data_IF_434210240119
#
_entry.id   IF_434210240119
#
_cell.length_a   1.000
_cell.length_b   1.000
_cell.length_c   1.000
_cell.angle_alpha   90.00
_cell.angle_beta   90.00
_cell.angle_gamma   90.00
#
_symmetry.space_group_name_H-M   'P 1'
#
loop_
_entity.id
_entity.type
_entity.pdbx_description
1 polymer ?
#
# COMPACT_ATOMS: atom_id res chain seq x y z
N UNK A 1 -19.41 49.50 -10.83
CA UNK A 1 -19.72 48.39 -9.18
C UNK A 1 -19.08 46.80 -9.81
N UNK A 2 -18.37 46.70 -9.33
CA UNK A 2 -17.99 45.68 -9.80
C UNK A 2 -17.32 44.36 -8.07
N UNK A 3 -18.30 43.61 -7.94
CA UNK A 3 -18.85 42.53 -6.56
C UNK A 3 -16.88 41.88 -6.60
N UNK A 4 -16.61 42.39 -5.64
CA UNK A 4 -15.43 40.78 -4.99
C UNK A 4 -16.09 39.85 -4.59
N UNK A 5 -16.20 38.72 -4.94
CA UNK A 5 -16.40 37.94 -4.28
C UNK A 5 -14.74 37.19 -3.32
N UNK A 6 -15.25 37.76 -1.92
CA UNK A 6 -13.74 37.06 -1.21
C UNK A 6 -14.04 35.95 -1.37
N UNK A 7 -13.29 34.67 -1.83
CA UNK A 7 -12.92 33.13 -1.53
C UNK A 7 -12.34 32.58 0.18
N UNK A 8 -13.01 33.12 1.48
CA UNK A 8 -12.19 32.72 2.10
C UNK A 8 -12.15 31.17 2.02
N UNK A 9 -11.02 30.43 2.36
CA UNK A 9 -10.66 28.92 2.90
C UNK A 9 -11.68 28.77 3.75
N UNK A 10 -12.87 27.98 3.38
CA UNK A 10 -13.67 26.97 4.15
C UNK A 10 -12.76 25.84 4.71
N UNK A 11 -12.31 25.69 6.04
CA UNK A 11 -12.02 24.49 6.60
C UNK A 11 -13.04 23.43 6.86
N UNK A 12 -12.90 22.19 5.82
CA UNK A 12 -13.54 21.14 5.92
C UNK A 12 -13.02 20.09 7.00
N UNK A 13 -14.24 20.39 7.74
CA UNK A 13 -13.91 19.28 9.22
C UNK A 13 -13.90 17.93 8.37
N UNK A 14 -12.29 17.50 7.96
CA UNK A 14 -12.39 15.90 7.65
C UNK A 14 -12.75 14.91 8.75
N UNK A 15 -14.18 14.19 8.60
CA UNK A 15 -14.37 13.48 9.31
C UNK A 15 -13.71 12.11 9.77
N UNK A 16 -13.60 12.00 11.51
CA UNK A 16 -12.26 10.71 11.77
C UNK A 16 -12.11 9.75 10.93
N UNK A 17 -11.20 9.36 10.51
CA UNK A 17 -11.22 8.80 9.42
C UNK A 17 -11.44 7.26 10.47
N UNK A 18 -12.32 6.27 9.97
CA UNK A 18 -12.82 4.82 10.44
C UNK A 18 -12.25 4.15 10.00
N UNK A 19 -11.28 2.97 9.65
CA UNK A 19 -10.64 2.80 10.68
C UNK A 19 -9.60 3.46 11.57
N UNK A 20 -9.19 3.88 12.82
CA UNK A 20 -7.90 5.01 13.36
C UNK A 20 -6.96 4.11 12.14
N UNK A 21 -5.76 5.06 11.91
CA UNK A 21 -5.08 5.03 11.49
C UNK A 21 -3.56 3.68 12.25
N UNK A 22 -3.10 2.95 11.56
CA UNK A 22 -2.23 2.49 12.05
C UNK A 22 -1.00 2.73 11.59
N UNK A 23 0.20 3.03 12.52
CA UNK A 23 1.56 3.24 12.15
C UNK A 23 2.37 2.00 12.28
N UNK A 24 2.96 1.59 10.97
CA UNK A 24 3.84 1.01 10.68
C UNK A 24 5.03 0.98 9.92
N UNK A 25 6.32 0.52 10.74
CA UNK A 25 7.79 1.12 9.92
C UNK A 25 8.33 -0.13 9.34
N UNK A 26 8.14 0.34 8.03
CA UNK A 26 8.62 -0.67 6.80
C UNK A 26 10.05 -1.20 6.64
N UNK A 27 10.81 0.16 6.65
CA UNK A 27 12.26 0.23 6.19
C UNK A 27 13.01 1.47 6.67
N UNK A 28 14.23 1.35 7.29
CA UNK A 28 15.05 2.48 7.81
C UNK A 28 16.40 2.04 7.02
N UNK A 29 15.99 3.16 5.73
CA UNK A 29 17.60 3.30 5.13
C UNK A 29 18.08 4.77 5.04
N UNK A 30 19.53 4.18 5.67
CA UNK A 30 20.21 5.98 5.95
C UNK A 30 20.78 6.50 4.26
N UNK A 31 20.20 7.52 3.81
CA UNK A 31 20.77 8.06 2.88
C UNK A 31 21.92 8.86 2.90
N UNK A 32 22.99 8.54 2.69
CA UNK A 32 23.88 9.84 2.13
C UNK A 32 23.57 10.16 0.78
N UNK A 33 23.27 11.64 0.92
CA UNK A 33 23.19 12.14 -0.94
C UNK A 33 24.60 12.04 -1.45
N UNK A 34 24.58 10.96 -3.09
CA UNK A 34 24.42 12.07 -4.17
C UNK A 34 22.77 12.04 -4.99
N UNK A 35 22.17 11.20 -4.71
CA UNK A 35 21.21 10.70 -5.02
C UNK A 35 20.04 11.96 -5.37
N UNK A 36 19.74 13.00 -4.60
CA UNK A 36 18.52 13.24 -4.66
C UNK A 36 18.53 14.53 -5.58
N UNK A 37 19.43 14.26 -6.62
CA UNK A 37 19.88 14.95 -8.08
C UNK A 37 18.98 14.63 -9.17
N UNK A 38 18.80 13.13 -9.14
CA UNK A 38 17.70 12.01 -10.03
C UNK A 38 16.10 12.38 -9.74
N UNK A 39 15.85 12.98 -8.31
CA UNK A 39 14.25 12.97 -8.12
C UNK A 39 13.72 14.09 -8.52
N UNK A 40 14.35 14.82 -10.13
CA UNK A 40 13.86 15.70 -10.66
C UNK A 40 13.31 17.01 -10.10
N UNK A 41 13.22 16.99 -8.90
CA UNK A 41 12.92 18.10 -7.93
C UNK A 41 14.11 19.52 -8.04
N UNK A 42 13.95 20.21 -9.23
CA UNK A 42 14.85 21.51 -9.22
C UNK A 42 14.42 22.06 -8.37
N UNK A 43 15.62 22.29 -7.24
CA UNK A 43 15.58 23.67 -6.49
C UNK A 43 15.29 25.04 -7.20
N UNK A 44 14.42 25.70 -7.50
CA UNK A 44 13.73 27.10 -7.79
C UNK A 44 14.73 27.83 -6.73
N UNK A 45 15.43 27.93 -6.60
CA UNK A 45 16.07 29.18 -5.83
C UNK A 45 15.45 30.55 -6.43
N UNK A 46 14.45 30.83 -5.68
CA UNK A 46 13.54 31.95 -5.42
C UNK A 46 13.96 32.84 -3.91
N UNK A 47 14.71 33.52 -4.05
CA UNK A 47 15.26 34.71 -2.67
C UNK A 47 13.46 35.22 -2.58
N UNK A 48 14.10 35.72 -1.05
CA UNK A 48 12.84 36.31 -0.02
C UNK A 48 11.20 35.84 -0.14
N UNK A 49 11.35 34.63 0.63
CA UNK A 49 10.37 33.93 1.99
C UNK A 49 10.29 34.19 3.12
N UNK A 50 9.88 34.94 3.72
CA UNK A 50 9.77 35.68 5.69
C UNK A 50 9.48 34.37 6.00
N UNK A 51 10.35 33.80 6.82
CA UNK A 51 11.12 32.45 8.15
C UNK A 51 9.38 32.94 8.23
N UNK A 52 8.71 31.67 8.61
CA UNK A 52 7.55 31.65 9.45
C UNK A 52 8.47 30.81 10.44
N UNK A 53 7.77 31.40 11.82
CA UNK A 53 8.02 30.61 13.24
C UNK A 53 7.07 29.51 12.66
N UNK A 54 7.86 28.60 12.59
CA UNK A 54 6.87 27.00 12.41
C UNK A 54 6.75 26.52 13.94
N UNK A 55 5.63 26.32 14.39
CA UNK A 55 5.70 25.81 15.60
C UNK A 55 5.83 24.17 15.50
N UNK A 56 6.69 23.03 16.51
CA UNK A 56 6.88 22.02 16.05
C UNK A 56 5.59 21.17 15.76
N UNK A 57 4.88 21.36 15.17
CA UNK A 57 3.74 20.80 14.69
C UNK A 57 3.68 20.82 13.07
N UNK A 58 3.64 19.72 12.07
CA UNK A 58 3.56 19.60 10.84
C UNK A 58 1.86 19.96 10.26
N UNK A 59 1.79 20.16 9.50
CA UNK A 59 0.25 20.73 9.04
C UNK A 59 -0.92 19.60 9.25
N UNK A 60 -0.62 18.63 9.73
CA UNK A 60 -1.47 17.23 10.41
C UNK A 60 -1.23 16.78 11.62
N UNK A 61 -0.58 17.61 12.44
CA UNK A 61 -0.93 16.90 13.96
C UNK A 61 0.46 15.69 14.08
N UNK A 62 1.20 15.98 13.10
CA UNK A 62 2.15 14.83 13.33
C UNK A 62 3.51 15.73 13.85
N UNK A 63 3.88 15.01 15.19
CA UNK A 63 5.34 15.63 15.65
C UNK A 63 6.15 13.80 15.36
N UNK A 64 7.51 14.65 14.96
CA UNK A 64 8.46 13.97 15.04
C UNK A 64 9.20 14.07 15.73
N UNK A 65 10.10 13.51 17.58
CA UNK A 65 11.23 13.86 17.75
C UNK A 65 12.13 12.83 17.92
N UNK A 66 13.49 13.29 17.57
CA UNK A 66 14.53 12.05 17.46
C UNK A 66 15.64 12.48 18.98
N UNK A 67 16.01 11.27 20.01
CA UNK A 67 16.18 11.69 21.14
C UNK A 67 15.78 12.91 21.79
N UNK A 68 14.24 12.52 21.96
CA UNK A 68 13.42 13.82 22.99
C UNK A 68 13.75 15.14 22.13
N UNK A 69 13.88 15.44 21.15
CA UNK A 69 13.99 16.80 20.91
C UNK A 69 13.33 16.90 19.11
N UNK A 70 12.69 17.80 19.37
CA UNK A 70 11.89 18.05 18.08
C UNK A 70 12.77 17.69 16.33
N UNK A 71 12.88 17.11 15.23
CA UNK A 71 13.27 16.97 14.58
C UNK A 71 12.72 17.71 13.23
N UNK A 72 13.87 18.73 12.83
CA UNK A 72 12.97 19.72 11.52
C UNK A 72 13.60 19.33 9.94
N UNK A 73 14.03 18.11 10.20
CA UNK A 73 14.66 17.16 8.88
C UNK A 73 13.47 16.01 8.17
N UNK A 74 12.74 16.65 8.63
CA UNK A 74 11.74 15.51 8.25
C UNK A 74 10.58 15.45 6.56
N UNK A 75 10.46 14.65 5.54
CA UNK A 75 9.87 14.84 5.02
C UNK A 75 8.34 13.26 5.13
N UNK A 76 7.43 13.92 4.29
CA UNK A 76 6.41 13.25 4.08
C UNK A 76 5.49 12.93 2.98
N UNK A 77 5.27 11.93 2.30
CA UNK A 77 4.59 11.61 1.31
C UNK A 77 3.41 10.69 1.96
N UNK A 78 2.31 11.42 1.44
CA UNK A 78 0.59 10.62 1.52
C UNK A 78 0.34 9.99 0.56
N UNK A 79 0.60 8.69 0.58
CA UNK A 79 -0.16 8.01 -0.91
C UNK A 79 -1.59 7.61 -0.43
N UNK A 80 -2.34 8.65 -1.08
CA UNK A 80 -3.97 8.46 -0.54
C UNK A 80 -4.59 7.25 -1.62
N UNK A 81 -3.83 6.57 -2.57
CA UNK A 81 -4.25 5.15 -2.84
C UNK A 81 -4.30 3.86 -1.96
N UNK A 82 -3.26 3.88 -1.30
CA UNK A 82 -3.09 2.99 -0.29
C UNK A 82 -3.20 2.83 0.86
N UNK A 83 -3.57 4.49 1.87
CA UNK A 83 -3.75 5.00 3.09
C UNK A 83 -2.28 4.87 3.91
N UNK A 84 -1.67 4.67 3.08
CA UNK A 84 -0.05 4.17 3.56
C UNK A 84 0.55 6.56 3.36
N UNK A 85 1.06 6.70 4.76
CA UNK A 85 2.29 7.71 4.64
C UNK A 85 3.34 7.16 4.82
N UNK A 86 4.45 7.69 3.87
CA UNK A 86 6.16 7.33 4.06
C UNK A 86 6.61 9.03 4.86
N UNK A 87 7.50 8.48 5.78
CA UNK A 87 7.87 9.40 6.56
C UNK A 87 9.51 9.32 6.31
N UNK A 88 10.05 10.41 5.76
CA UNK A 88 11.79 10.11 5.81
C UNK A 88 12.47 11.23 6.63
N UNK A 89 13.42 10.65 7.71
CA UNK A 89 13.77 11.46 8.65
C UNK A 89 15.24 11.52 7.68
N UNK A 90 15.47 12.23 7.31
CA UNK A 90 17.46 13.15 6.85
C UNK A 90 18.43 13.27 8.37
N UNK A 91 19.56 13.35 7.44
CA UNK A 91 20.48 14.20 8.21
C UNK A 91 20.55 13.52 9.83
N UNK A 92 20.75 12.43 10.38
CA UNK A 92 21.08 11.55 10.94
C UNK A 92 22.56 10.91 10.95
N UNK A 93 23.18 11.20 11.50
CA UNK A 93 24.52 10.48 11.52
C UNK A 93 24.87 9.03 11.26
N UNK A 94 25.12 8.47 10.58
CA UNK A 94 25.71 6.76 10.52
C UNK A 94 26.08 6.85 11.40
N UNK A 95 26.27 5.34 12.27
CA UNK A 95 27.01 4.37 13.02
C UNK A 95 26.36 5.08 14.55
N UNK A 96 25.09 6.03 14.71
CA UNK A 96 24.61 5.96 15.48
C UNK A 96 23.07 5.63 15.83
N UNK A 97 22.86 5.22 17.32
CA UNK A 97 21.72 4.77 18.24
C UNK A 97 20.93 6.28 18.02
N UNK A 98 19.62 6.27 17.81
CA UNK A 98 18.36 7.13 17.52
C UNK A 98 17.14 6.60 18.53
N UNK A 99 16.94 7.48 19.53
CA UNK A 99 14.91 7.37 19.89
C UNK A 99 14.44 8.16 18.86
N UNK A 100 13.48 7.12 17.92
CA UNK A 100 12.15 7.88 17.27
C UNK A 100 10.87 7.64 17.77
N UNK A 101 10.53 8.79 18.25
CA UNK A 101 9.00 9.39 18.77
C UNK A 101 8.36 10.09 18.07
N UNK A 102 7.27 9.08 17.44
CA UNK A 102 6.37 9.67 16.46
C UNK A 102 5.25 9.79 17.12
N UNK A 103 4.28 10.92 17.60
CA UNK A 103 3.37 11.08 18.27
C UNK A 103 2.34 12.23 16.61
N UNK A 104 1.22 11.01 16.64
CA UNK A 104 0.40 11.54 15.76
C UNK A 104 -0.99 11.95 16.30
N UNK A 105 -1.09 13.58 16.79
CA UNK A 105 -2.64 13.85 17.44
C UNK A 105 -3.67 13.91 16.75
N UNK A 106 -4.55 13.16 16.49
CA UNK A 106 -5.76 13.42 15.76
C UNK A 106 -7.16 13.19 16.41
N UNK A 107 -8.04 13.96 16.50
CA UNK A 107 -9.39 13.85 17.14
C UNK A 107 -9.02 13.81 18.75
N UNK A 108 -8.44 14.30 19.63
CA UNK A 108 -8.45 14.02 20.83
C UNK A 108 -7.54 12.83 21.43
N UNK A 109 -7.00 11.73 20.41
CA UNK A 109 -6.36 10.62 20.95
C UNK A 109 -5.16 10.93 20.47
N UNK A 110 -4.22 10.67 21.21
CA UNK A 110 -2.24 10.47 21.46
C UNK A 110 -2.29 9.49 20.52
N UNK A 111 -1.56 8.96 19.53
CA UNK A 111 -1.21 7.61 18.94
C UNK A 111 0.31 8.16 19.24
N UNK A 112 1.23 7.66 19.94
CA UNK A 112 2.90 7.25 20.26
C UNK A 112 3.27 6.41 19.81
N UNK A 113 4.42 6.62 18.65
CA UNK A 113 5.52 4.85 18.59
C UNK A 113 6.70 5.33 18.39
N UNK A 114 7.15 4.56 19.58
CA UNK A 114 8.82 4.69 20.04
C UNK A 114 9.21 3.89 19.71
N UNK A 115 10.77 4.21 18.99
CA UNK A 115 11.31 2.90 18.35
C UNK A 115 13.01 3.61 18.41
N UNK A 116 13.75 2.82 18.39
CA UNK A 116 15.53 2.75 18.77
C UNK A 116 16.11 2.16 17.31
N UNK A 117 16.20 3.19 17.08
CA UNK A 117 17.05 2.92 15.36
C UNK A 117 18.34 3.09 15.48
N UNK A 118 19.50 1.91 14.75
CA UNK A 118 20.71 2.39 14.76
C UNK A 118 20.69 2.34 13.49
N UNK A 119 21.65 3.69 12.92
CA UNK A 119 22.29 4.10 11.52
C UNK A 119 23.21 3.17 10.95
N UNK A 120 23.18 2.45 10.30
CA UNK A 120 24.28 1.45 9.46
C UNK A 120 25.33 2.94 9.20
N UNK A 121 26.50 2.59 9.15
CA UNK A 121 27.52 3.11 8.29
C UNK A 121 26.64 2.60 6.83
N UNK A 122 26.71 3.13 5.99
CA UNK A 122 26.61 2.44 4.39
C UNK A 122 28.00 2.09 3.93
N UNK A 123 28.07 0.86 4.12
CA UNK A 123 28.65 -0.02 3.22
C UNK A 123 28.50 0.14 1.91
N UNK A 124 28.48 0.46 1.07
CA UNK A 124 28.52 0.59 -0.85
C UNK A 124 28.84 -0.64 -1.19
N UNK A 125 28.71 -1.73 -0.74
CA UNK A 125 29.55 -2.80 -1.42
C UNK A 125 28.59 -3.87 -1.36
N UNK A 126 27.93 -4.32 -1.68
CA UNK A 126 27.13 -5.43 -1.97
C UNK A 126 25.26 -5.65 -2.59
N UNK A 127 25.54 -4.70 -4.01
CA UNK A 127 24.33 -5.30 -4.85
C UNK A 127 25.07 -5.90 -5.97
N UNK A 128 25.93 -6.98 -6.00
CA UNK A 128 26.35 -7.74 -7.33
C UNK A 128 27.23 -8.49 -6.93
N UNK A 129 27.38 -10.10 -7.49
CA UNK A 129 27.53 -11.30 -7.17
C UNK A 129 28.14 -12.07 -6.36
N UNK A 130 27.44 -13.15 -6.13
CA UNK A 130 27.72 -14.47 -6.31
C UNK A 130 28.91 -14.36 -4.86
N UNK A 131 28.04 -15.95 -4.08
CA UNK A 131 28.93 -16.21 -2.84
C UNK A 131 29.46 -17.64 -3.52
N UNK A 132 30.85 -17.41 -3.75
CA UNK A 132 31.77 -18.72 -3.83
C UNK A 132 33.01 -18.20 -4.47
N UNK A 133 33.70 -17.80 -3.14
CA UNK A 133 35.03 -18.28 -3.10
C UNK A 133 35.59 -17.78 -1.92
N UNK A 134 36.12 -18.93 -1.37
CA UNK A 134 36.76 -18.97 -0.18
C UNK A 134 38.44 -18.42 -0.38
N UNK A 135 38.59 -17.49 0.38
CA UNK A 135 40.13 -17.22 1.13
C UNK A 135 39.65 -17.07 2.45
N UNK A 136 39.99 -18.26 3.33
CA UNK A 136 40.56 -18.32 4.21
C UNK A 136 42.15 -18.47 4.37
N UNK A 137 42.90 -17.69 3.77
CA UNK A 137 44.43 -17.36 4.63
C UNK A 137 44.59 -17.09 5.76
N UNK A 138 44.79 -18.47 6.18
CA UNK A 138 45.20 -18.20 7.83
C UNK A 138 46.78 -17.71 7.47
N UNK A 139 47.05 -16.42 8.31
CA UNK A 139 48.21 -16.55 8.93
C UNK A 139 47.93 -15.49 10.18
N UNK A 140 48.13 -16.63 10.92
CA UNK A 140 48.13 -16.11 12.48
C UNK A 140 49.32 -16.08 12.64
N UNK A 141 50.06 -14.91 12.62
CA UNK A 141 51.92 -14.65 13.30
C UNK A 141 51.26 -14.83 14.47
N UNK A 142 51.89 -15.95 15.44
CA UNK A 142 51.87 -16.04 16.67
C UNK A 142 53.12 -15.29 16.53
N UNK A 143 54.08 -14.13 17.59
CA UNK A 143 54.89 -13.97 17.71
C UNK A 143 55.98 -15.34 18.76
N UNK A 144 56.81 -15.88 17.82
CA UNK A 144 57.60 -17.32 18.55
C UNK A 144 58.57 -16.43 19.74
N UNK A 145 58.74 -16.94 20.37
CA UNK A 145 59.87 -16.03 21.52
C UNK A 145 61.42 -17.16 20.77
N UNK A 146 61.81 -16.55 20.01
CA UNK A 146 63.12 -17.15 19.54
C UNK A 146 64.02 -16.94 20.56
N UNK A 147 64.09 -18.13 21.39
CA UNK A 147 65.38 -18.08 22.24
C UNK A 147 66.50 -18.42 21.45
N UNK A 148 67.23 -17.40 21.11
CA UNK A 148 68.26 -17.10 20.71
C UNK A 148 69.66 -17.83 21.62
N UNK A 149 69.98 -19.19 20.65
CA UNK A 149 71.10 -20.07 21.34
C UNK A 149 72.16 -18.96 21.66
N UNK A 150 73.06 -19.29 22.14
CA UNK A 150 74.42 -18.71 22.34
C UNK A 150 75.28 -19.57 22.22
N UNK A 151 75.78 -19.40 21.20
CA UNK A 151 76.95 -20.07 20.50
C UNK A 151 77.65 -19.48 20.88
N UNK A 152 78.52 -19.97 21.87
CA UNK A 152 79.93 -19.47 22.36
C UNK A 152 80.95 -20.68 21.29
N UNK A 153 81.72 -20.50 20.37
CA UNK A 153 82.67 -20.48 19.64
C UNK A 153 83.86 -20.21 20.04
N UNK A 154 85.00 -20.65 21.46
CA UNK A 154 86.03 -20.44 21.46
C UNK A 154 87.01 -21.34 20.71
N UNK A 155 87.30 -20.70 19.36
CA UNK A 155 88.37 -21.03 18.91
C UNK A 155 89.57 -21.20 19.51
N UNK A 156 90.15 -22.92 19.53
CA UNK A 156 91.45 -22.33 20.11
C UNK A 156 92.88 -21.98 19.18
N UNK A 157 93.25 -21.08 19.25
CA UNK A 157 94.76 -20.28 18.51
C UNK A 157 95.71 -21.35 18.83
N UNK A 158 95.94 -22.29 17.79
CA UNK A 158 97.38 -22.89 17.80
C UNK A 158 98.61 -21.81 18.16
N UNK A 159 99.51 -21.74 18.95
CA UNK A 159 100.95 -21.09 18.46
C UNK A 159 101.73 -22.52 18.01
N UNK A 160 101.63 -22.06 16.61
CA UNK A 160 102.52 -22.40 15.68
C UNK A 160 103.98 -22.41 15.80
N UNK A 161 104.65 -23.78 16.33
CA UNK A 161 106.14 -23.73 16.22
C UNK A 161 106.92 -23.24 15.54
N UNK A 162 108.07 -22.89 16.31
CA UNK A 162 109.56 -23.08 15.16
C UNK A 162 110.20 -21.15 14.92
N UNK A 163 111.39 -21.33 15.76
CA UNK A 163 112.50 -21.40 15.84
C UNK A 163 114.20 -20.86 16.55
N UNK A 164 114.80 -21.56 16.72
CA UNK A 164 115.95 -21.58 18.18
C UNK A 164 116.38 -19.90 17.92
N UNK A 165 117.14 -19.74 19.25
CA UNK A 165 118.67 -20.40 19.69
C UNK A 165 118.95 -20.66 21.13
N UNK A 166 119.32 -21.51 21.85
CA UNK A 166 120.27 -21.64 23.24
C UNK A 166 120.89 -20.61 23.52
N UNK A 167 121.29 -20.70 24.38
CA UNK A 167 121.51 -21.17 25.58
C UNK A 167 121.42 -21.00 27.28
N UNK A 168 120.69 -21.89 28.46
CA UNK A 168 120.91 -21.43 29.45
C UNK A 168 120.60 -23.17 30.34
N UNK A 169 120.64 -23.94 30.35
CA UNK A 169 120.65 -25.01 31.04
C UNK A 169 120.82 -24.77 32.45
N UNK A 170 120.33 -24.16 33.26
CA UNK A 170 120.27 -24.21 34.72
C UNK A 170 119.33 -25.68 34.93
N UNK A 171 120.06 -26.92 35.78
CA UNK A 171 119.62 -27.90 35.88
C UNK A 171 118.24 -27.92 37.00
N UNK A 172 117.16 -28.32 35.99
CA UNK A 172 115.93 -28.30 36.58
C UNK A 172 116.52 -29.19 38.45
N UNK A 173 115.79 -28.80 39.48
CA UNK A 173 116.12 -29.23 40.37
C UNK A 173 114.86 -30.28 40.70
N UNK A 174 115.20 -32.07 41.46
CA UNK A 174 114.58 -32.73 41.29
C UNK A 174 113.11 -32.24 41.77
N UNK A 175 113.53 -31.27 43.13
CA UNK A 175 111.78 -30.84 43.49
C UNK A 175 110.77 -29.45 42.65
N UNK A 176 111.40 -29.17 41.24
CA UNK A 176 110.65 -28.20 40.42
C UNK A 176 109.66 -29.65 39.10
N UNK A 177 110.56 -30.50 39.01
CA UNK A 177 109.70 -32.09 38.18
C UNK A 177 108.98 -32.75 39.24
N UNK A 178 109.11 -32.79 40.77
CA UNK A 178 107.94 -33.06 41.14
C UNK A 178 106.94 -32.14 41.61
N UNK A 179 107.34 -31.13 41.42
CA UNK A 179 106.35 -29.88 41.87
C UNK A 179 105.48 -29.99 40.31
N UNK A 180 105.91 -30.04 38.76
CA UNK A 180 105.14 -30.05 37.68
C UNK A 180 104.87 -31.19 37.44
N UNK A 181 105.08 -32.22 38.14
CA UNK A 181 104.49 -33.79 37.93
C UNK A 181 103.17 -33.51 38.68
N UNK A 182 102.99 -32.63 40.31
CA UNK A 182 101.84 -32.43 40.84
C UNK A 182 101.07 -31.63 40.46
N UNK A 183 101.39 -30.56 39.69
CA UNK A 183 100.28 -29.70 38.83
C UNK A 183 100.16 -30.61 37.93
N UNK A 184 99.84 -30.98 37.01
CA UNK A 184 99.59 -31.67 36.10
C UNK A 184 98.78 -32.96 36.38
N UNK A 185 99.01 -33.47 37.56
CA UNK A 185 97.82 -34.33 38.17
C UNK A 185 96.60 -34.12 38.85
N UNK A 186 97.23 -32.85 39.36
CA UNK A 186 96.08 -31.87 39.93
C UNK A 186 95.13 -31.53 38.62
N UNK A 187 96.00 -31.02 37.13
CA UNK A 187 95.26 -30.35 36.60
C UNK A 187 94.47 -31.92 35.98
N UNK A 188 95.29 -32.72 35.95
CA UNK A 188 94.38 -33.99 35.09
C UNK A 188 92.87 -34.37 36.16
N UNK A 189 93.19 -34.08 37.34
CA UNK A 189 92.17 -34.22 38.60
C UNK A 189 91.56 -33.68 38.29
N UNK A 190 91.63 -32.13 38.30
CA UNK A 190 90.70 -31.16 37.94
C UNK A 190 89.54 -31.63 36.57
N UNK A 191 90.06 -31.56 35.37
CA UNK A 191 90.00 -31.87 34.12
C UNK A 191 89.10 -33.00 33.92
N UNK A 192 89.30 -34.19 34.57
CA UNK A 192 87.94 -35.26 35.24
C UNK A 192 86.99 -34.89 35.97
N UNK A 193 87.28 -34.41 36.70
CA UNK A 193 85.90 -33.84 37.57
C UNK A 193 85.27 -32.87 37.15
N UNK A 194 85.40 -32.07 35.70
CA UNK A 194 84.55 -30.96 35.29
C UNK A 194 84.44 -32.04 34.08
N UNK A 195 84.54 -33.41 33.28
CA UNK A 195 84.24 -33.48 32.54
C UNK A 195 83.05 -34.52 33.24
N UNK A 196 83.10 -35.31 34.38
CA UNK A 196 82.52 -35.95 35.16
C UNK A 196 81.36 -35.22 35.34
N UNK A 197 81.28 -33.92 35.91
CA UNK A 197 80.65 -33.22 36.00
C UNK A 197 79.28 -32.65 35.12
N UNK A 198 80.06 -32.48 33.80
CA UNK A 198 79.20 -32.09 32.68
C UNK A 198 78.59 -33.38 32.01
N UNK A 199 78.99 -34.72 31.88
CA UNK A 199 78.11 -35.65 31.69
C UNK A 199 77.15 -36.11 32.55
N UNK A 200 77.67 -35.77 34.25
CA UNK A 200 76.02 -35.88 35.10
C UNK A 200 75.04 -34.57 34.46
N UNK A 201 75.42 -33.45 34.39
CA UNK A 201 74.28 -32.25 33.43
C UNK A 201 73.89 -32.81 32.32
N UNK A 202 74.69 -33.13 30.95
CA UNK A 202 74.16 -33.60 29.92
C UNK A 202 72.93 -34.81 29.81
N UNK A 203 73.59 -35.60 31.18
CA UNK A 203 72.44 -37.15 31.21
C UNK A 203 71.15 -36.34 31.77
N UNK A 204 70.52 -35.52 32.64
CA UNK A 204 69.85 -35.12 33.38
C UNK A 204 69.28 -34.24 32.37
N UNK A 205 69.98 -33.25 31.58
CA UNK A 205 69.31 -32.62 30.76
C UNK A 205 68.91 -33.20 29.50
N UNK A 206 69.44 -34.58 29.20
CA UNK A 206 68.76 -35.56 28.32
C UNK A 206 67.63 -35.79 28.63
N UNK A 207 67.15 -36.57 30.19
CA UNK A 207 66.20 -36.80 30.78
C UNK A 207 64.91 -35.82 30.88
N UNK A 208 65.10 -34.61 31.03
CA UNK A 208 64.37 -33.31 31.39
C UNK A 208 63.87 -33.12 29.67
N UNK A 209 64.70 -33.23 29.04
CA UNK A 209 64.45 -32.96 27.30
C UNK A 209 63.57 -34.34 26.83
N UNK A 210 63.57 -35.80 27.06
CA UNK A 210 62.89 -36.99 27.02
C UNK A 210 61.52 -36.00 27.86
N UNK A 211 61.48 -35.98 29.20
CA UNK A 211 60.06 -35.88 29.65
C UNK A 211 59.45 -34.70 29.15
N UNK A 212 60.05 -33.91 28.29
CA UNK A 212 59.53 -32.59 27.46
C UNK A 212 58.56 -32.88 26.71
N UNK A 213 59.44 -33.91 26.05
CA UNK A 213 59.14 -34.53 24.58
C UNK A 213 57.61 -35.35 24.63
N UNK A 214 57.88 -36.14 25.66
CA UNK A 214 56.79 -37.02 26.33
C UNK A 214 55.46 -36.32 26.44
N UNK A 215 55.72 -35.21 27.40
CA UNK A 215 54.43 -34.21 27.63
C UNK A 215 53.79 -33.21 26.60
N UNK A 216 54.87 -32.92 25.46
CA UNK A 216 54.05 -32.32 23.98
C UNK A 216 53.64 -33.07 23.40
N UNK A 217 53.95 -34.64 23.34
CA UNK A 217 52.97 -35.82 22.40
C UNK A 217 51.75 -36.03 23.23
N UNK A 218 51.74 -35.75 24.62
CA UNK A 218 50.36 -36.12 25.47
C UNK A 218 49.81 -34.59 24.98
N UNK A 219 50.00 -33.61 24.85
CA UNK A 219 48.99 -32.04 24.78
C UNK A 219 48.63 -32.15 23.16
N UNK A 220 49.53 -32.58 22.33
CA UNK A 220 49.02 -32.52 20.82
C UNK A 220 48.37 -33.68 20.69
N UNK A 221 48.25 -34.99 21.47
CA UNK A 221 47.35 -35.80 21.58
C UNK A 221 46.01 -35.52 21.83
N UNK A 222 45.89 -34.63 23.00
CA UNK A 222 44.96 -34.17 23.57
C UNK A 222 44.40 -33.01 22.78
N UNK A 223 45.08 -32.17 21.87
CA UNK A 223 44.50 -31.21 21.21
C UNK A 223 44.21 -31.78 19.97
N UNK A 224 44.64 -33.03 19.21
CA UNK A 224 44.20 -33.58 18.03
C UNK A 224 42.68 -34.29 18.40
N UNK A 225 42.38 -34.84 19.69
CA UNK A 225 41.51 -35.69 19.76
C UNK A 225 40.06 -34.21 20.14
N UNK A 226 40.59 -33.41 20.92
CA UNK A 226 39.95 -32.42 21.02
C UNK A 226 39.12 -31.73 19.54
N UNK A 227 40.31 -31.54 18.48
CA UNK A 227 39.84 -31.10 17.22
C UNK A 227 38.92 -32.08 16.23
N UNK A 228 38.91 -33.38 16.20
CA UNK A 228 38.78 -34.44 16.01
C UNK A 228 36.85 -34.94 16.11
N UNK A 229 36.67 -34.43 17.89
CA UNK A 229 35.03 -33.71 18.27
C UNK A 229 34.54 -32.79 17.37
N UNK A 230 35.32 -31.48 17.30
CA UNK A 230 35.10 -30.39 17.28
C UNK A 230 34.86 -30.55 15.40
N UNK A 231 35.30 -31.42 14.36
CA UNK A 231 35.35 -31.51 13.16
C UNK A 231 33.95 -32.27 13.38
N UNK A 232 33.56 -33.25 13.83
CA UNK A 232 32.62 -34.19 14.08
C UNK A 232 31.15 -33.56 14.02
N UNK A 233 31.19 -32.18 14.70
CA UNK A 233 29.94 -31.57 14.82
C UNK A 233 29.57 -30.77 13.85
N UNK A 234 30.97 -29.99 13.64
CA UNK A 234 31.15 -29.43 11.83
C UNK A 234 30.64 -29.95 10.83
N UNK A 235 30.68 -31.45 10.79
CA UNK A 235 30.52 -32.46 9.29
C UNK A 235 28.88 -32.88 9.93
N UNK A 236 28.44 -32.54 11.11
CA UNK A 236 26.76 -32.94 11.12
C UNK A 236 26.16 -31.58 11.00
N UNK A 237 26.34 -30.20 11.48
CA UNK A 237 26.06 -28.90 11.31
C UNK A 237 26.01 -29.34 9.29
N UNK A 238 27.34 -29.47 8.32
CA UNK A 238 27.13 -29.33 7.30
C UNK A 238 25.78 -30.28 6.38
N UNK A 239 25.98 -31.44 7.23
CA UNK A 239 25.10 -32.37 6.60
C UNK A 239 23.48 -32.08 6.90
N UNK A 240 22.97 -31.11 7.90
CA UNK A 240 21.56 -30.58 8.66
C UNK A 240 21.46 -29.41 7.78
N UNK A 241 22.48 -28.71 7.08
CA UNK A 241 22.29 -27.67 6.04
C UNK A 241 22.01 -28.20 5.07
N UNK A 242 22.59 -29.20 4.57
CA UNK A 242 22.35 -29.60 3.51
C UNK A 242 21.04 -30.09 2.92
N UNK A 243 20.31 -30.70 4.29
CA UNK A 243 18.88 -31.19 4.43
C UNK A 243 18.22 -30.18 4.31
N UNK A 244 18.43 -29.06 4.89
CA UNK A 244 17.62 -27.82 5.33
C UNK A 244 17.43 -26.98 3.76
N UNK A 245 18.49 -26.78 2.80
CA UNK A 245 18.79 -26.68 1.58
C UNK A 245 17.73 -27.26 0.64
N UNK A 246 17.97 -28.93 0.39
CA UNK A 246 17.50 -29.36 -0.36
C UNK A 246 15.73 -29.10 0.06
N UNK A 247 15.64 -28.97 1.06
CA UNK A 247 13.99 -28.81 1.75
C UNK A 247 13.55 -27.50 0.99
N UNK A 248 14.16 -26.86 1.41
CA UNK A 248 13.91 -25.30 0.64
C UNK A 248 13.76 -25.08 -0.75
N UNK A 249 14.59 -25.94 -1.60
CA UNK A 249 14.64 -25.96 -3.04
C UNK A 249 13.77 -26.86 -3.59
N UNK A 250 12.90 -28.10 -2.76
CA UNK A 250 11.52 -29.10 -3.07
C UNK A 250 10.24 -27.52 -2.95
N UNK A 251 10.45 -27.21 -1.78
CA UNK A 251 9.26 -26.22 -1.37
C UNK A 251 9.44 -24.93 -2.52
N UNK A 252 10.48 -24.56 -3.13
CA UNK A 252 10.21 -23.75 -4.05
C UNK A 252 9.71 -24.04 -5.12
N UNK A 253 10.17 -25.58 -5.45
CA UNK A 253 9.47 -26.24 -6.61
C UNK A 253 8.40 -26.62 -6.83
N UNK A 254 7.50 -26.31 -5.16
CA UNK A 254 6.21 -26.76 -4.98
C UNK A 254 5.35 -25.27 -5.23
N UNK A 255 5.72 -24.26 -5.07
CA UNK A 255 5.28 -23.23 -5.11
C UNK A 255 5.28 -23.00 -6.76
N UNK A 256 6.46 -22.95 -7.31
CA UNK A 256 6.57 -22.99 -8.86
C UNK A 256 5.71 -23.29 -9.82
N UNK A 257 5.15 -24.95 -9.36
CA UNK A 257 4.43 -25.66 -9.88
C UNK A 257 2.85 -24.73 -9.50
N UNK A 258 2.74 -24.74 -8.14
CA UNK A 258 1.30 -24.03 -8.05
C UNK A 258 1.22 -22.95 -9.10
N UNK A 259 2.00 -21.93 -8.81
CA UNK A 259 1.87 -20.63 -9.86
C UNK A 259 1.96 -20.73 -11.14
N UNK A 260 2.46 -22.05 -11.63
CA UNK A 260 2.00 -22.49 -13.46
C UNK A 260 0.89 -22.69 -13.49
N UNK A 261 0.31 -23.56 -12.20
CA UNK A 261 -1.39 -24.23 -12.34
C UNK A 261 -2.18 -23.09 -12.17
N UNK A 262 -1.97 -21.98 -11.35
CA UNK A 262 -2.38 -20.38 -11.67
C UNK A 262 -2.67 -19.73 -12.92
N UNK A 263 -1.45 -19.78 -13.26
CA UNK A 263 -1.15 -19.16 -14.59
C UNK A 263 -1.55 -19.89 -16.14
N UNK A 264 -1.80 -20.97 -15.68
CA UNK A 264 -2.66 -22.14 -16.71
C UNK A 264 -3.70 -22.01 -16.80
N UNK A 265 -4.28 -21.68 -15.76
CA UNK A 265 -5.91 -21.61 -15.42
C UNK A 265 -6.51 -20.24 -15.79
N UNK A 266 -5.79 -18.90 -15.50
CA UNK A 266 -6.04 -17.70 -16.11
C UNK A 266 -6.26 -17.27 -17.54
N UNK A 267 -6.22 -17.82 -18.66
CA UNK A 267 -6.76 -17.53 -19.81
C UNK A 267 -8.08 -18.07 -19.84
N UNK A 268 -8.48 -19.53 -19.39
CA UNK A 268 -9.70 -19.82 -19.29
C UNK A 268 -10.69 -18.61 -18.32
N UNK A 269 -10.39 -18.39 -17.59
CA UNK A 269 -10.99 -17.02 -16.36
C UNK A 269 -11.12 -16.17 -17.12
N UNK A 270 -10.17 -15.28 -17.86
CA UNK A 270 -10.65 -14.57 -18.92
C UNK A 270 -11.69 -14.42 -20.32
N UNK A 271 -11.17 -15.72 -20.69
CA UNK A 271 -12.13 -15.91 -21.89
C UNK A 271 -14.03 -16.44 -21.16
N UNK A 272 -13.73 -17.30 -20.14
CA UNK A 272 -15.37 -16.70 -19.04
C UNK A 272 -15.69 -15.15 -19.11
N UNK A 273 -14.83 -14.48 -18.39
CA UNK A 273 -15.42 -13.02 -18.42
C UNK A 273 -15.53 -12.37 -19.27
N UNK A 274 -14.94 -12.55 -20.67
CA UNK A 274 -15.17 -11.75 -21.93
C UNK A 274 -16.49 -12.52 -22.73
N UNK A 275 -16.77 -13.59 -22.03
CA UNK A 275 -18.04 -14.33 -22.75
C UNK A 275 -19.03 -13.28 -22.20
N UNK A 276 -19.58 -13.42 -21.15
CA UNK A 276 -20.05 -13.05 -19.81
C UNK A 276 -20.25 -11.27 -19.98
N UNK A 277 -19.07 -10.36 -20.20
CA UNK A 277 -19.25 -9.56 -20.49
C UNK A 277 -19.74 -8.89 -22.03
N UNK A 278 -19.87 -9.95 -22.95
CA UNK A 278 -20.34 -9.99 -24.14
C UNK A 278 -21.74 -10.49 -23.90
N UNK A 279 -22.36 -11.15 -23.14
CA UNK A 279 -23.51 -11.47 -22.99
C UNK A 279 -24.30 -10.56 -22.35
N UNK A 280 -23.68 -9.70 -21.55
CA UNK A 280 -23.95 -8.18 -20.53
C UNK A 280 -24.55 -6.97 -21.98
N UNK A 281 -23.28 -7.05 -22.51
CA UNK A 281 -23.44 -6.18 -23.55
C UNK A 281 -24.38 -6.16 -24.32
N UNK A 282 -24.87 -7.15 -25.29
CA UNK A 282 -26.23 -8.00 -25.81
C UNK A 282 -27.54 -7.27 -25.01
N UNK A 283 -27.59 -8.24 -23.82
CA UNK A 283 -29.00 -7.52 -22.98
C UNK A 283 -29.21 -6.21 -22.83
N UNK A 284 -27.60 -5.61 -22.53
CA UNK A 284 -27.52 -3.91 -22.48
C UNK A 284 -28.66 -3.41 -23.54
N UNK A 285 -28.14 -4.07 -25.07
CA UNK A 285 -28.75 -3.56 -26.16
C UNK A 285 -29.73 -3.75 -26.39
N UNK A 286 -30.20 -4.65 -25.99
CA UNK A 286 -31.73 -4.82 -26.22
C UNK A 286 -32.84 -4.18 -25.08
N UNK A 287 -32.20 -4.24 -23.80
CA UNK A 287 -33.07 -3.10 -22.71
C UNK A 287 -32.65 -1.98 -23.68
N UNK A 288 -31.98 -1.04 -23.77
CA UNK A 288 -32.03 -0.11 -24.49
C UNK A 288 -32.82 0.23 -25.88
N UNK A 289 -33.14 -0.46 -26.54
CA UNK A 289 -34.26 -1.38 -27.59
C UNK A 289 -35.32 -1.57 -27.06
N UNK A 290 -35.49 -2.06 -26.46
CA UNK A 290 -36.73 -1.79 -25.67
C UNK A 290 -37.73 -0.79 -25.12
N UNK A 291 -36.66 -0.40 -24.79
CA UNK A 291 -36.97 1.27 -23.66
C UNK A 291 -37.18 2.50 -25.27
N UNK A 292 -36.43 2.47 -25.60
CA UNK A 292 -36.52 3.50 -26.95
C UNK A 292 -38.55 3.39 -27.55
N UNK A 293 -37.81 1.84 -27.92
CA UNK A 293 -39.55 1.58 -28.84
C UNK A 293 -40.80 2.03 -27.36
N UNK A 294 -40.54 1.63 -25.93
CA UNK A 294 -41.35 1.93 -24.90
C UNK A 294 -41.86 3.45 -24.77
N UNK A 295 -40.83 4.23 -25.06
CA UNK A 295 -41.03 5.71 -25.20
C UNK A 295 -41.76 6.12 -26.43
N UNK A 296 -41.32 5.78 -27.57
CA UNK A 296 -41.84 5.78 -28.96
C UNK A 296 -43.37 5.24 -28.64
N UNK A 297 -44.00 4.85 -27.85
CA UNK A 297 -45.21 4.31 -28.35
C UNK A 297 -45.81 5.41 -27.07
N UNK A 298 -45.17 5.65 -25.70
CA UNK A 298 -45.36 6.63 -24.67
C UNK A 298 -45.94 8.03 -25.38
N UNK A 299 -45.20 8.71 -26.24
CA UNK A 299 -44.73 9.86 -26.83
C UNK A 299 -45.97 10.17 -27.78
N UNK A 300 -45.85 9.01 -28.63
CA UNK A 300 -47.97 8.49 -29.84
C UNK A 300 -49.10 8.86 -28.68
N UNK A 301 -48.54 8.11 -27.81
CA UNK A 301 -50.26 7.78 -26.92
C UNK A 301 -50.33 9.19 -26.68
N UNK A 302 -49.47 9.75 -25.68
CA UNK A 302 -49.21 11.42 -25.04
C UNK A 302 -49.76 12.16 -26.29
N UNK A 303 -48.78 12.51 -27.40
CA UNK A 303 -49.67 12.58 -28.44
C UNK A 303 -51.19 12.60 -28.96
N UNK A 304 -51.58 11.57 -28.59
CA UNK A 304 -53.46 11.33 -29.15
C UNK A 304 -54.28 12.03 -27.66
N UNK A 305 -53.88 11.83 -26.55
CA UNK A 305 -54.16 12.34 -25.34
C UNK A 305 -54.51 13.74 -25.42
N UNK A 306 -53.39 14.08 -26.18
CA UNK A 306 -53.15 15.71 -25.98
C UNK A 306 -54.17 15.99 -27.14
N UNK A 307 -54.27 15.81 -28.24
CA UNK A 307 -55.35 15.60 -29.08
C UNK A 307 -56.95 15.41 -28.73
N UNK A 308 -57.36 14.59 -28.12
CA UNK A 308 -58.64 14.61 -27.15
C UNK A 308 -58.71 15.58 -26.26
N UNK A 309 -57.74 16.10 -25.33
CA UNK A 309 -58.15 17.18 -24.56
C UNK A 309 -58.31 18.48 -25.36
N UNK A 310 -57.44 18.72 -26.41
CA UNK A 310 -58.03 19.99 -27.21
C UNK A 310 -59.35 20.27 -27.71
N UNK A 311 -59.84 19.32 -27.94
CA UNK A 311 -60.99 18.80 -28.45
C UNK A 311 -61.92 18.63 -27.47
N UNK A 312 -62.23 18.27 -26.12
CA UNK A 312 -62.80 18.53 -24.79
C UNK A 312 -62.40 19.90 -24.44
N UNK A 313 -61.33 20.26 -24.60
CA UNK A 313 -61.67 21.71 -24.45
C UNK A 313 -62.60 22.46 -25.68
N UNK A 314 -61.77 22.44 -26.66
CA UNK A 314 -63.01 23.24 -27.63
C UNK A 314 -64.47 22.58 -27.44
N UNK A 315 -65.24 21.69 -27.07
CA UNK A 315 -66.19 21.13 -26.53
C UNK A 315 -66.48 22.19 -25.83
N UNK A 316 -66.23 21.98 -24.73
CA UNK A 316 -66.32 22.88 -23.47
C UNK A 316 -66.64 24.48 -23.47
N UNK A 317 -65.61 25.10 -24.21
CA UNK A 317 -65.57 26.40 -24.51
C UNK A 317 -66.97 26.39 -25.21
N UNK A 318 -67.63 25.47 -25.90
CA UNK A 318 -69.01 25.77 -26.51
C UNK A 318 -69.99 25.38 -26.26
N UNK A 319 -70.24 24.96 -24.76
CA UNK A 319 -70.76 24.86 -23.72
C UNK A 319 -71.06 25.64 -22.87
N UNK A 320 -70.07 25.82 -22.67
CA UNK A 320 -69.95 27.37 -22.04
C UNK A 320 -70.70 28.57 -22.59
N UNK A 321 -70.20 29.07 -24.01
CA UNK A 321 -71.24 29.85 -24.93
C UNK A 321 -72.62 30.02 -24.54
N UNK A 322 -72.71 28.32 -24.85
CA UNK A 322 -74.58 28.12 -24.81
C UNK A 322 -74.88 28.17 -23.40
N UNK A 323 -74.30 27.69 -22.60
CA UNK A 323 -74.87 28.25 -21.20
C UNK A 323 -74.69 29.83 -20.74
N UNK A 324 -73.69 30.34 -21.20
CA UNK A 324 -74.27 31.80 -21.36
C UNK A 324 -75.01 32.59 -22.12
N UNK A 325 -75.80 31.77 -23.05
CA UNK A 325 -76.72 32.09 -23.87
C UNK A 325 -78.05 31.70 -23.65
N UNK A 326 -77.91 30.75 -23.04
CA UNK A 326 -79.12 30.20 -21.94
C UNK A 326 -79.51 31.21 -21.17
N UNK A 327 -78.15 31.61 -19.80
CA UNK A 327 -78.14 32.45 -19.26
C UNK A 327 -78.65 33.86 -19.55
N UNK A 328 -78.50 34.59 -20.59
CA UNK A 328 -78.74 35.41 -21.19
C UNK A 328 -80.41 35.66 -21.53
N UNK A 329 -80.77 34.60 -22.58
CA UNK A 329 -82.28 34.17 -22.68
C UNK A 329 -83.54 33.96 -20.95
N UNK A 330 -82.48 33.02 -20.46
CA UNK A 330 -83.21 33.31 -18.93
C UNK A 330 -83.61 34.41 -18.15
N UNK A 331 -82.28 35.21 -17.94
CA UNK A 331 -82.23 36.59 -16.95
C UNK A 331 -82.65 37.77 -17.51
N UNK A 332 -82.67 38.03 -19.46
CA UNK A 332 -83.02 39.52 -19.68
C UNK A 332 -84.14 39.03 -20.41
N UNK A 333 -84.22 38.08 -21.33
CA UNK A 333 -85.25 38.24 -22.30
C UNK A 333 -86.42 37.50 -21.98
N UNK A 334 -86.62 36.40 -21.23
CA UNK A 334 -87.90 35.87 -20.63
C UNK A 334 -88.66 36.69 -19.68
N UNK A 335 -87.89 37.41 -18.41
CA UNK A 335 -88.57 38.36 -17.47
C UNK A 335 -89.18 39.51 -18.17
N UNK A 336 -89.01 39.95 -19.36
CA UNK A 336 -89.04 41.60 -20.79
C UNK A 336 -90.45 40.79 -21.10
N UNK A 337 -90.13 39.90 -21.99
CA UNK A 337 -91.31 39.11 -22.69
C UNK A 337 -92.51 38.65 -21.25
N UNK A 338 -92.19 38.19 -19.94
CA UNK A 338 -93.08 38.42 -19.03
C UNK A 338 -93.66 39.65 -18.93
N UNK A 339 -93.51 40.53 -18.84
CA UNK A 339 -93.75 41.82 -18.56
C UNK A 339 -94.04 42.46 -19.58
N UNK A 340 -93.78 42.35 -21.01
CA UNK A 340 -94.84 42.32 -21.87
C UNK A 340 -95.93 42.06 -22.33
N UNK A 341 -95.89 40.81 -21.77
CA UNK A 341 -97.32 39.90 -21.68
C UNK A 341 -98.55 40.39 -20.59
N UNK A 342 -97.66 40.77 -19.13
CA UNK A 342 -98.87 40.97 -18.27
C UNK A 342 -98.96 42.63 -18.84
N UNK A 343 -98.14 43.29 -19.99
CA UNK A 343 -98.56 44.70 -20.02
C UNK A 343 -100.10 44.53 -20.83
N UNK A 344 -99.72 44.35 -21.83
CA UNK A 344 -100.80 43.63 -22.85
C UNK A 344 -101.87 42.84 -22.19
N UNK A 345 -102.25 42.25 -21.01
CA UNK A 345 -102.69 41.46 -20.23
C UNK A 345 -103.47 42.61 -19.52
N UNK A 346 -102.99 43.74 -18.82
CA UNK A 346 -103.46 44.50 -18.26
C UNK A 346 -104.07 45.54 -19.12
N UNK A 347 -103.84 45.99 -20.77
CA UNK A 347 -104.42 46.05 -21.56
C UNK A 347 -105.47 46.29 -22.36
N UNK A 348 -106.04 44.47 -22.57
CA UNK A 348 -106.64 43.43 -22.51
C UNK A 348 -107.98 43.96 -21.04
N UNK A 349 -107.48 43.77 -20.43
CA UNK A 349 -108.33 43.93 -19.20
C UNK A 349 -109.38 45.03 -18.92
N UNK A 350 -108.01 46.42 -19.07
CA UNK A 350 -108.52 48.25 -19.68
C UNK A 350 -109.82 47.97 -20.24
N UNK A 351 -108.86 47.58 -21.78
CA UNK A 351 -110.06 47.68 -22.85
C UNK A 351 -111.20 46.87 -22.78
N UNK A 352 -111.33 46.08 -21.92
CA UNK A 352 -112.42 44.87 -21.99
C UNK A 352 -113.40 45.92 -21.07
N UNK A 353 -112.74 46.31 -19.87
CA UNK A 353 -113.04 47.29 -19.08
C UNK A 353 -114.27 48.72 -19.73
N UNK A 354 -113.74 49.15 -20.58
CA UNK A 354 -114.14 50.38 -21.04
C UNK A 354 -114.48 49.84 -22.78
N UNK A 355 -115.37 49.91 -23.11
CA UNK A 355 -116.00 49.36 -24.78
C UNK A 355 -115.87 50.29 -25.54
N UNK A 356 -115.82 52.08 -24.92
CA UNK A 356 -116.60 52.70 -25.95
C UNK A 356 -115.31 53.72 -25.86
N UNK A 357 -113.89 53.44 -26.04
CA UNK A 357 -113.02 54.23 -26.37
C UNK A 357 -112.83 55.77 -26.51
N UNK A 358 -112.15 56.61 -25.66
CA UNK A 358 -112.53 57.96 -25.30
C UNK A 358 -111.46 58.30 -24.17
N UNK A 359 -109.74 57.78 -24.60
CA UNK A 359 -108.63 58.91 -24.16
C UNK A 359 -107.75 59.65 -24.99
N UNK A 360 -107.47 60.76 -23.99
CA UNK A 360 -107.41 62.09 -24.74
C UNK A 360 -105.65 62.09 -24.60
N UNK A 361 -105.31 62.27 -25.99
CA UNK A 361 -103.42 63.28 -25.81
C UNK A 361 -103.91 64.53 -25.31
N UNK A 362 -102.52 64.80 -24.71
CA UNK A 362 -101.67 66.05 -25.27
C UNK A 362 -100.49 65.74 -25.39
N UNK A 363 -100.00 66.88 -26.40
CA UNK A 363 -98.82 66.94 -27.15
C UNK A 363 -97.59 67.62 -25.95
N UNK A 364 -96.71 67.58 -26.34
CA UNK A 364 -95.47 67.77 -27.42
C UNK A 364 -94.39 68.70 -26.90
N UNK A 365 -92.87 68.42 -27.82
CA UNK A 365 -92.10 68.63 -28.00
C UNK A 365 -91.15 68.37 -29.02
N UNK A 366 -90.80 69.04 -30.42
CA UNK A 366 -89.62 68.40 -31.31
C UNK A 366 -88.35 69.30 -30.80
N UNK A 367 -87.57 68.36 -31.04
CA UNK A 367 -86.55 69.34 -31.92
C UNK A 367 -85.25 68.10 -33.17
N UNK A 368 -85.33 68.39 -34.17
CA UNK A 368 -84.39 68.57 -34.93
C UNK A 368 -83.21 67.35 -35.15
N UNK A 369 -82.97 66.25 -35.73
CA UNK A 369 -82.13 66.34 -36.97
C UNK A 369 -81.84 64.99 -37.14
N UNK A 370 -82.18 64.33 -38.72
CA UNK A 370 -81.70 63.27 -39.51
C UNK A 370 -80.43 64.31 -40.38
N UNK A 371 -79.46 62.67 -41.04
CA UNK A 371 -79.60 61.85 -41.38
C UNK A 371 -78.22 61.00 -41.95
N UNK A 372 -78.61 59.83 -42.72
CA UNK A 372 -77.45 59.59 -43.64
C UNK A 372 -76.49 58.00 -43.26
N UNK A 373 -77.33 56.60 -44.15
CA UNK A 373 -76.81 55.83 -45.04
C UNK A 373 -75.03 55.55 -44.44
N UNK A 374 -74.92 54.47 -44.90
CA UNK A 374 -73.81 53.56 -46.05
C UNK A 374 -72.34 53.38 -45.55
N UNK A 375 -71.39 52.53 -44.77
CA UNK A 375 -70.34 51.97 -45.37
C UNK A 375 -70.04 50.71 -44.77
N UNK A 376 -70.17 49.36 -45.84
CA UNK A 376 -69.16 49.27 -46.36
C UNK A 376 -67.78 49.24 -45.75
N UNK A 377 -67.40 47.44 -45.46
CA UNK A 377 -65.80 47.42 -45.93
C UNK A 377 -65.06 48.14 -45.45
N UNK A 378 -63.81 47.34 -44.20
CA UNK A 378 -62.42 47.13 -43.98
C UNK A 378 -62.46 46.49 -42.73
N UNK A 379 -61.76 45.09 -42.71
CA UNK A 379 -60.00 44.55 -42.62
C UNK A 379 -59.50 45.65 -41.98
N UNK A 380 -59.13 45.30 -40.37
CA UNK A 380 -58.43 45.02 -39.57
C UNK A 380 -57.49 44.13 -38.65
N UNK A 381 -57.02 43.76 -39.42
CA UNK A 381 -55.58 42.66 -38.80
C UNK A 381 -55.40 42.71 -37.31
N UNK A 382 -55.31 41.88 -36.07
CA UNK A 382 -55.16 41.94 -35.29
C UNK A 382 -53.41 41.78 -35.50
N UNK A 383 -52.69 42.02 -34.77
CA UNK A 383 -51.23 41.58 -35.07
C UNK A 383 -51.16 40.36 -34.40
N UNK A 384 -51.10 39.40 -35.39
CA UNK A 384 -50.47 37.64 -34.45
C UNK A 384 -48.58 38.08 -33.90
N UNK A 385 -48.76 37.68 -32.67
CA UNK A 385 -46.99 37.44 -32.51
C UNK A 385 -46.29 36.90 -33.88
N UNK A 386 -45.40 37.23 -34.55
CA UNK A 386 -44.27 36.26 -34.95
C UNK A 386 -43.84 34.97 -33.95
N UNK A 387 -43.47 33.99 -34.20
CA UNK A 387 -42.61 33.09 -33.50
C UNK A 387 -40.88 33.24 -34.05
N UNK A 388 -40.60 33.58 -33.09
CA UNK A 388 -39.11 33.53 -33.66
C UNK A 388 -38.36 32.19 -34.22
N UNK A 389 -37.60 32.48 -35.63
CA UNK A 389 -36.85 30.79 -35.85
C UNK A 389 -35.67 30.73 -34.55
N UNK A 390 -36.24 29.34 -34.13
CA UNK A 390 -35.53 28.43 -32.73
C UNK A 390 -34.57 28.09 -34.27
N UNK A 391 -32.95 28.67 -34.20
CA UNK A 391 -32.33 28.16 -35.07
C UNK A 391 -31.88 26.39 -34.60
N UNK A 392 -31.98 25.99 -35.86
CA UNK A 392 -31.92 24.51 -35.54
C UNK A 392 -30.48 24.15 -35.73
N UNK A 393 -29.14 23.64 -35.33
CA UNK A 393 -27.95 23.48 -35.99
C UNK A 393 -27.62 22.81 -36.95
N UNK A 394 -26.88 23.08 -37.97
CA UNK A 394 -26.40 21.90 -39.17
C UNK A 394 -26.12 21.01 -38.53
N UNK A 395 -26.38 19.87 -38.68
CA UNK A 395 -25.44 18.29 -39.16
C UNK A 395 -26.06 17.37 -39.85
N UNK A 396 -25.26 18.20 -41.14
CA UNK A 396 -25.40 17.40 -42.69
C UNK A 396 -24.48 17.03 -43.17
N UNK A 397 -24.26 15.81 -42.62
CA UNK A 397 -23.81 14.30 -43.22
C UNK A 397 -22.49 14.13 -44.26
N UNK A 398 -21.65 13.48 -44.27
CA UNK A 398 -21.23 12.60 -45.02
C UNK A 398 -19.77 11.98 -45.23
N UNK A 399 -19.47 10.44 -45.14
CA UNK A 399 -19.01 9.81 -45.64
C UNK A 399 -18.78 8.02 -45.16
N UNK A 400 -18.99 6.84 -46.28
CA UNK A 400 -18.61 5.87 -46.04
C UNK A 400 -17.56 5.12 -45.89
N UNK A 401 -17.20 3.94 -45.72
CA UNK A 401 -17.67 2.61 -46.78
C UNK A 401 -17.52 1.43 -46.10
N UNK A 402 -17.68 0.32 -46.86
CA UNK A 402 -17.41 -1.51 -46.92
C UNK A 402 -18.45 -2.10 -45.60
N UNK A 403 -19.24 -3.13 -46.20
CA UNK A 403 -19.06 -4.06 -47.80
C UNK A 403 -18.39 -5.32 -46.97
N UNK A 404 -19.20 -6.42 -46.24
CA UNK A 404 -18.86 -8.27 -46.68
C UNK A 404 -19.96 -9.09 -46.19
N UNK A 405 -20.74 -9.07 -47.03
CA UNK A 405 -20.91 -10.56 -47.10
C UNK A 405 -21.11 -11.67 -45.96
N UNK A 406 -22.46 -12.28 -46.16
CA UNK A 406 -22.78 -13.49 -46.28
C UNK A 406 -22.49 -14.38 -44.53
N UNK A 407 -23.12 -15.13 -44.60
CA UNK A 407 -24.34 -15.99 -45.03
C UNK A 407 -25.08 -16.44 -43.58
N UNK A 408 -26.48 -16.96 -44.23
CA UNK A 408 -27.11 -18.17 -43.66
C UNK A 408 -26.94 -18.97 -42.25
N UNK A 409 -28.38 -19.31 -41.70
CA UNK A 409 -28.66 -20.73 -41.30
C UNK A 409 -29.71 -20.30 -40.70
N UNK A 410 -31.20 -21.14 -40.90
CA UNK A 410 -31.96 -21.64 -39.85
C UNK A 410 -31.87 -22.54 -39.07
N UNK A 411 -32.24 -22.56 -37.64
CA UNK A 411 -32.41 -23.96 -37.12
C UNK A 411 -33.22 -23.85 -35.84
N UNK A 412 -34.11 -24.38 -35.99
CA UNK A 412 -35.08 -24.44 -34.34
C UNK A 412 -34.52 -24.94 -33.42
N UNK A 413 -34.71 -25.03 -32.02
CA UNK A 413 -35.30 -25.78 -31.56
C UNK A 413 -35.37 -25.59 -29.54
N UNK A 414 -36.33 -25.14 -28.58
CA UNK A 414 -36.95 -26.12 -28.22
C UNK A 414 -35.84 -25.93 -26.64
N UNK A 415 -37.27 -25.49 -25.28
CA UNK A 415 -36.73 -25.71 -24.10
C UNK A 415 -36.14 -26.66 -23.70
N UNK A 416 -35.69 -27.41 -22.91
CA UNK A 416 -36.12 -27.78 -21.79
C UNK A 416 -35.58 -26.97 -20.15
N UNK A 417 -36.65 -27.01 -19.28
CA UNK A 417 -36.65 -26.58 -17.30
C UNK A 417 -35.96 -28.02 -17.06
N UNK A 418 -35.28 -27.78 -15.88
CA UNK A 418 -34.73 -28.42 -15.12
C UNK A 418 -33.67 -27.52 -14.12
N UNK A 419 -33.68 -27.21 -12.95
CA UNK A 419 -34.03 -27.97 -11.50
C UNK A 419 -32.63 -27.73 -10.66
N UNK A 420 -32.50 -26.92 -9.64
CA UNK A 420 -31.55 -26.77 -9.37
C UNK A 420 -31.81 -28.27 -7.68
N UNK A 421 -30.67 -28.44 -7.92
CA UNK A 421 -30.52 -29.87 -7.20
C UNK A 421 -29.15 -29.63 -6.10
N UNK A 422 -29.49 -29.01 -5.02
CA UNK A 422 -28.75 -28.78 -3.40
C UNK A 422 -27.71 -30.42 -3.42
N UNK A 423 -26.64 -30.26 -3.00
CA UNK A 423 -26.06 -31.86 -2.86
C UNK A 423 -25.56 -31.25 -1.65
N UNK A 424 -25.57 -31.34 -0.28
CA UNK A 424 -24.86 -31.67 0.53
C UNK A 424 -23.67 -33.27 0.61
N UNK A 425 -22.24 -32.87 0.57
CA UNK A 425 -21.73 -34.00 1.42
C UNK A 425 -20.73 -34.14 1.88
N UNK A 426 -20.75 -34.38 2.86
CA UNK A 426 -19.54 -34.77 4.24
C UNK A 426 -18.90 -35.60 3.75
N UNK A 427 -17.57 -35.66 4.68
CA UNK A 427 -16.42 -36.50 5.07
C UNK A 427 -15.51 -37.60 4.30
N UNK A 428 -14.59 -37.30 4.48
CA UNK A 428 -13.52 -38.86 4.59
C UNK A 428 -12.13 -38.58 5.46
N UNK A 429 -12.38 -38.80 6.62
CA UNK A 429 -10.89 -38.64 7.08
C UNK A 429 -9.94 -40.01 6.46
N UNK A 430 -8.51 -40.05 6.10
CA UNK A 430 -7.91 -41.28 5.93
C UNK A 430 -6.22 -41.08 7.23
N UNK A 431 -6.57 -41.76 7.65
CA UNK A 431 -5.18 -42.37 8.69
C UNK A 431 -4.37 -43.41 7.79
N UNK A 432 -2.85 -42.70 8.28
CA UNK A 432 -1.88 -43.79 7.71
C UNK A 432 -0.71 -43.76 8.87
N UNK A 433 -0.36 -44.62 9.56
CA UNK A 433 0.10 -45.29 10.71
C UNK A 433 1.22 -46.51 10.44
N UNK A 434 2.40 -46.23 11.18
CA UNK A 434 3.45 -47.51 11.50
C UNK A 434 5.01 -46.80 11.07
N UNK A 435 5.90 -47.37 12.10
CA UNK A 435 6.15 -47.74 13.17
C UNK A 435 7.27 -47.48 14.15
N UNK A 436 7.37 -47.45 15.50
CA UNK A 436 8.99 -47.46 16.08
C UNK A 436 10.11 -47.75 15.90
N UNK A 437 10.89 -47.67 16.68
CA UNK A 437 11.33 -47.82 17.83
C UNK A 437 11.93 -47.36 18.72
N UNK A 438 12.05 -48.12 19.99
CA UNK A 438 11.78 -47.50 21.27
C UNK A 438 13.52 -46.95 21.81
N UNK A 439 13.58 -45.59 22.17
CA UNK A 439 14.40 -45.44 23.35
C UNK A 439 13.90 -44.68 24.77
N UNK A 440 13.94 -44.99 25.57
CA UNK A 440 13.24 -44.31 27.03
C UNK A 440 13.90 -43.11 27.28
N UNK A 441 13.31 -42.30 27.26
CA UNK A 441 14.28 -41.18 28.79
C UNK A 441 12.40 -40.61 29.45
N UNK A 442 12.67 -40.50 30.78
CA UNK A 442 11.94 -40.01 31.69
C UNK A 442 12.15 -38.80 31.71
N UNK A 443 11.55 -37.67 31.53
CA UNK A 443 11.91 -35.82 31.65
C UNK A 443 9.98 -35.58 31.84
N UNK A 444 9.67 -35.65 32.97
CA UNK A 444 8.46 -34.74 33.59
C UNK A 444 8.49 -33.70 33.49
N UNK A 445 7.48 -33.01 32.75
CA UNK A 445 7.23 -31.47 32.45
C UNK A 445 6.16 -31.38 32.41
N UNK A 446 4.88 -31.70 32.97
CA UNK A 446 3.80 -31.22 33.22
C UNK A 446 3.13 -29.52 33.46
N UNK A 447 3.20 -28.87 32.62
CA UNK A 447 2.43 -27.44 32.68
C UNK A 447 1.06 -27.20 32.74
N UNK A 448 0.72 -27.12 33.93
CA UNK A 448 -0.76 -26.53 33.52
C UNK A 448 -1.50 -25.87 33.03
N UNK A 449 -2.58 -26.17 32.10
CA UNK A 449 -3.13 -25.71 31.30
C UNK A 449 -3.59 -23.74 31.77
N UNK A 450 -3.94 -22.98 31.01
CA UNK A 450 -3.71 -21.79 31.61
C UNK A 450 -5.44 -21.61 31.33
N UNK A 451 -5.96 -21.15 32.45
CA UNK A 451 -7.24 -20.94 32.43
C UNK A 451 -7.79 -19.38 31.79
N UNK A 452 -8.46 -18.62 31.40
CA UNK A 452 -8.69 -17.25 30.34
C UNK A 452 -9.86 -16.99 31.27
N UNK A 453 -9.36 -15.75 32.29
CA UNK A 453 -9.79 -14.82 33.32
C UNK A 453 -11.67 -14.71 33.25
N UNK A 454 -12.50 -15.07 34.03
CA UNK A 454 -13.75 -14.62 33.84
C UNK A 454 -13.78 -13.07 34.57
N UNK A 455 -14.66 -11.71 33.83
CA UNK A 455 -14.58 -10.39 33.80
C UNK A 455 -15.20 -9.91 35.73
N UNK A 456 -15.12 -9.12 36.15
CA UNK A 456 -15.28 -9.30 37.45
C UNK A 456 -16.28 -8.32 36.80
N UNK A 457 -17.41 -8.64 37.73
CA UNK A 457 -18.82 -8.01 38.18
C UNK A 457 -18.74 -6.38 39.43
N UNK A 458 -18.91 -5.06 38.96
CA UNK A 458 -18.75 -3.75 39.66
C UNK A 458 -19.85 -4.05 40.44
N UNK A 459 -19.71 -4.26 41.72
CA UNK A 459 -21.02 -4.11 43.15
C UNK A 459 -21.21 -2.38 42.97
N UNK A 460 -22.49 -2.10 42.18
CA UNK A 460 -23.15 -0.65 42.93
C UNK A 460 -23.36 -1.06 44.43
N UNK A 461 -22.84 -0.11 45.33
CA UNK A 461 -23.42 0.05 46.70
C UNK A 461 -23.73 1.56 46.70
N UNK A 462 -25.28 1.46 47.21
CA UNK A 462 -26.34 2.73 47.47
C UNK A 462 -25.64 3.12 48.60
#
# INVERSE_FOLDING_TARGET
>A
MSSETTNSPGWHSIRPWIPPLTLSVREITSYTDPLLACLGIEAQESDECSRPSFLPHLAGGLSVEVDRSAWRRVFIRIDDKADEAVIIIYGLMPGRQYDVDLELVQGGHKNNIRRQVVTEVGGLEGAAENPDSSTMDSSVSAPEPAFSSPSTSPSPSTPSSNQHPSPGFTPLTLEDRLNQLQHTLNIMATERETLSATLKSARRDAQKADANVRSEIEALKRSSEKTAAAEHRARQKVLALQETVKRAQLSTKEMEAQVKEEEEALPDLQAQRDLKEGEYLKIKGEADRARKVRESEAEKERKRVELMNTELNSLNNKLERLQAKKEKLEKSTIPDLEEQLKVIELEIETAELDPFGFSFTPDGQELDDDPILLRSHQNSSFPRPSPAPIQRPQGSWSSPPRQAQRSSSLHHQKTPVSSLKATHHSNSSSSSSSPLPAATSTLSSRAPPFEPGKPLRAAIVS
#
